data_IF_336219929123
#
_entry.id   IF_336219929123
#
_cell.length_a   1.000
_cell.length_b   1.000
_cell.length_c   1.000
_cell.angle_alpha   90.00
_cell.angle_beta   90.00
_cell.angle_gamma   90.00
#
_symmetry.space_group_name_H-M   'P 1'
#
loop_
_entity.id
_entity.type
_entity.pdbx_description
1 polymer ?
#
# COMPACT_ATOMS: atom_id res chain seq x y z
N UNK A 1 2.53 -14.62 22.03
CA UNK A 1 1.33 -15.37 21.28
C UNK A 1 0.50 -15.14 21.62
N UNK A 2 -0.35 -14.25 21.27
CA UNK A 2 -1.70 -13.42 21.01
C UNK A 2 -2.52 -14.23 19.83
N UNK A 3 -2.76 -14.87 19.07
CA UNK A 3 -3.30 -15.17 18.39
C UNK A 3 -5.00 -14.52 18.30
N UNK A 4 -4.90 -13.56 17.82
CA UNK A 4 -6.52 -12.90 17.63
C UNK A 4 -6.99 -13.38 16.18
N UNK A 5 -7.89 -14.32 16.58
CA UNK A 5 -8.34 -14.74 15.37
C UNK A 5 -9.55 -13.75 14.93
N UNK A 6 -9.95 -12.50 15.73
CA UNK A 6 -10.28 -11.75 14.94
C UNK A 6 -10.06 -10.48 14.03
N UNK A 7 -9.03 -10.19 14.35
CA UNK A 7 -8.06 -9.29 13.60
C UNK A 7 -7.85 -9.83 11.62
N UNK A 8 -8.31 -11.27 11.52
CA UNK A 8 -8.37 -11.70 10.31
C UNK A 8 -9.61 -12.10 9.96
N UNK A 9 -10.84 -11.74 10.84
CA UNK A 9 -12.42 -11.75 10.61
C UNK A 9 -12.43 -10.19 9.77
N UNK A 10 -12.04 -8.99 10.30
CA UNK A 10 -12.42 -8.09 9.71
C UNK A 10 -11.36 -8.12 8.34
N UNK A 11 -10.88 -8.62 8.26
CA UNK A 11 -9.55 -8.82 7.12
C UNK A 11 -10.37 -9.56 6.00
N UNK A 12 -11.37 -10.23 6.04
CA UNK A 12 -12.30 -11.43 5.06
C UNK A 12 -13.34 -10.81 5.05
N UNK A 13 -14.07 -9.55 5.23
CA UNK A 13 -15.23 -9.89 4.97
C UNK A 13 -15.63 -9.09 3.63
N UNK A 14 -15.10 -8.53 2.52
CA UNK A 14 -15.24 -7.42 1.21
C UNK A 14 -14.57 -8.03 0.00
N UNK A 15 -14.42 -9.12 -0.64
CA UNK A 15 -13.57 -9.17 -1.44
C UNK A 15 -14.59 -9.92 -2.65
N UNK A 16 -15.48 -9.27 -3.54
CA UNK A 16 -16.38 -9.87 -4.42
C UNK A 16 -15.83 -9.16 -5.15
N UNK A 17 -15.16 -10.02 -7.05
CA UNK A 17 -14.83 -10.01 -7.84
C UNK A 17 -15.32 -8.73 -8.75
N UNK A 18 -14.20 -7.50 -9.08
CA UNK A 18 -14.19 -6.78 -9.55
C UNK A 18 -12.90 -6.83 -10.52
N UNK A 19 -13.05 -7.58 -11.77
CA UNK A 19 -11.95 -6.77 -12.78
C UNK A 19 -11.96 -5.48 -13.48
N UNK A 20 -12.45 -4.43 -13.02
CA UNK A 20 -12.19 -3.86 -13.81
C UNK A 20 -11.20 -2.43 -12.85
N UNK A 21 -10.44 -2.45 -12.85
CA UNK A 21 -8.84 -1.87 -12.74
C UNK A 21 -8.81 -0.55 -13.66
N UNK A 22 -9.88 0.30 -14.31
CA UNK A 22 -9.69 0.90 -15.10
C UNK A 22 -10.42 1.98 -14.90
N UNK A 23 -11.26 2.44 -13.89
CA UNK A 23 -11.66 3.17 -13.50
C UNK A 23 -11.48 4.45 -12.46
N UNK A 24 -11.33 5.79 -12.31
CA UNK A 24 -11.18 6.68 -11.79
C UNK A 24 -11.65 6.81 -10.18
N UNK A 25 -11.42 5.58 -9.53
CA UNK A 25 -12.19 5.40 -8.55
C UNK A 25 -10.91 4.99 -7.78
N UNK A 26 -10.85 5.74 -6.44
CA UNK A 26 -9.62 5.82 -5.96
C UNK A 26 -9.86 4.61 -4.93
N UNK A 27 -9.21 3.68 -5.20
CA UNK A 27 -9.44 2.39 -3.86
C UNK A 27 -9.13 2.59 -2.93
N UNK A 28 -9.62 2.35 -1.87
CA UNK A 28 -9.43 2.64 -0.47
C UNK A 28 -10.35 1.59 0.51
N UNK A 29 -9.69 0.95 1.65
CA UNK A 29 -9.69 -0.61 1.93
C UNK A 29 -9.81 -1.22 1.26
N UNK A 30 -8.49 -2.14 0.31
CA UNK A 30 -8.63 -3.01 0.01
C UNK A 30 -9.30 -3.29 -1.60
N UNK A 31 -9.36 -2.41 -2.32
CA UNK A 31 -9.41 -2.51 -3.80
C UNK A 31 -10.81 -2.68 -3.92
N UNK A 32 -11.49 -2.24 -2.60
CA UNK A 32 -12.99 -1.86 -3.15
C UNK A 32 -13.21 -0.62 -3.89
N UNK A 33 -14.21 -0.54 -5.21
CA UNK A 33 -14.47 0.86 -5.42
C UNK A 33 -15.57 1.61 -4.79
N UNK A 34 -14.81 2.23 -3.79
CA UNK A 34 -15.94 3.18 -2.69
C UNK A 34 -15.28 5.11 -3.50
N UNK A 35 -16.52 5.50 -2.73
CA UNK A 35 -15.91 7.25 -3.24
C UNK A 35 -15.14 7.66 -1.77
N UNK A 36 -14.64 8.78 -2.43
CA UNK A 36 -13.61 9.51 -1.25
C UNK A 36 -14.00 10.02 -0.44
N UNK A 37 -15.61 10.02 -0.09
CA UNK A 37 -16.03 10.99 1.59
C UNK A 37 -16.51 9.64 2.02
N UNK A 38 -16.94 8.14 1.53
CA UNK A 38 -16.76 6.92 2.24
C UNK A 38 -15.37 6.64 2.70
N UNK A 39 -14.62 6.67 1.91
CA UNK A 39 -13.03 6.27 2.30
C UNK A 39 -12.80 7.50 3.60
N UNK A 40 -12.77 8.22 3.61
CA UNK A 40 -12.58 9.42 4.51
C UNK A 40 -13.75 8.91 5.85
N UNK A 41 -14.64 8.76 5.85
CA UNK A 41 -15.39 8.05 7.02
C UNK A 41 -15.09 6.78 7.29
N UNK A 42 -14.76 5.91 6.93
CA UNK A 42 -14.40 4.52 7.24
C UNK A 42 -12.68 4.83 7.84
N UNK A 43 -12.16 5.69 6.90
CA UNK A 43 -10.45 6.04 7.66
C UNK A 43 -10.90 6.34 9.07
N UNK A 44 -11.80 7.81 9.26
CA UNK A 44 -12.03 7.78 10.36
C UNK A 44 -12.35 7.24 12.20
N UNK A 45 -13.71 6.45 11.53
CA UNK A 45 -13.83 5.31 12.33
C UNK A 45 -13.23 4.41 12.84
N UNK A 46 -11.97 3.82 12.08
CA UNK A 46 -11.15 2.89 12.12
C UNK A 46 -10.01 3.66 12.83
N UNK A 47 -9.27 5.23 12.48
CA UNK A 47 -8.89 5.83 13.44
C UNK A 47 -9.42 6.08 15.15
N UNK A 48 -10.45 6.42 15.02
CA UNK A 48 -10.83 6.82 16.48
C UNK A 48 -10.82 5.22 17.35
N UNK A 49 -10.83 4.40 16.94
CA UNK A 49 -10.47 2.93 17.76
C UNK A 49 -9.17 2.67 17.83
N UNK A 50 -8.41 3.12 16.81
CA UNK A 50 -6.65 3.04 16.83
C UNK A 50 -5.79 3.80 15.62
N UNK A 51 -5.23 4.71 15.82
CA UNK A 51 -4.55 5.14 15.08
C UNK A 51 -3.41 4.61 14.46
N UNK A 52 -2.80 3.78 15.01
CA UNK A 52 -1.80 2.96 14.81
C UNK A 52 -2.25 1.73 13.56
N UNK A 53 -3.05 1.00 13.99
CA UNK A 53 -3.79 0.28 13.19
C UNK A 53 -4.13 0.96 12.11
N UNK A 54 -5.11 1.93 11.90
CA UNK A 54 -5.63 2.49 11.00
C UNK A 54 -4.10 2.89 9.99
N UNK A 55 -3.22 3.19 10.57
CA UNK A 55 -1.88 3.53 9.59
C UNK A 55 -1.25 2.16 9.22
N UNK A 56 -1.46 1.40 9.50
CA UNK A 56 -0.63 -0.10 8.90
C UNK A 56 -1.85 -0.47 7.89
N UNK A 57 -3.32 -0.14 8.05
CA UNK A 57 -3.99 -0.32 6.81
C UNK A 57 -4.10 0.43 5.80
N UNK A 58 -3.87 1.74 6.45
CA UNK A 58 -4.40 2.94 5.30
C UNK A 58 -2.94 2.93 4.33
N UNK A 59 -1.62 3.02 5.00
CA UNK A 59 -0.29 2.98 4.10
C UNK A 59 -0.27 2.19 3.00
N UNK A 60 -0.97 1.06 2.62
CA UNK A 60 -0.64 0.28 1.60
C UNK A 60 -1.66 0.81 0.13
N UNK A 61 -2.62 2.18 0.43
CA UNK A 61 -3.12 3.16 -0.40
C UNK A 61 -2.01 4.00 -1.13
N UNK A 62 -1.07 4.10 -0.46
CA UNK A 62 0.34 5.48 -0.92
C UNK A 62 1.16 4.30 -1.99
N UNK A 63 1.13 2.78 -1.79
CA UNK A 63 1.89 2.01 -2.45
C UNK A 63 1.47 1.50 -3.80
N UNK A 64 -0.36 1.55 -3.30
CA UNK A 64 -1.29 0.84 -4.61
C UNK A 64 -1.66 2.18 -5.57
N UNK A 65 -1.12 3.32 -5.18
CA UNK A 65 -2.27 4.49 -5.86
C UNK A 65 -1.16 4.66 -7.04
N UNK A 66 0.26 4.60 -6.87
CA UNK A 66 1.32 4.70 -8.27
C UNK A 66 1.43 3.51 -9.17
N UNK A 67 0.79 2.46 -8.73
CA UNK A 67 0.53 1.34 -9.75
C UNK A 67 -1.13 1.71 -10.21
N UNK A 68 -2.10 2.04 -9.83
CA UNK A 68 -3.36 2.51 -10.56
C UNK A 68 -3.28 3.13 -11.75
N UNK A 69 -2.03 4.47 -11.03
CA UNK A 69 -2.47 5.72 -12.16
C UNK A 69 -1.30 5.52 -12.97
N UNK A 70 0.08 4.62 -12.63
CA UNK A 70 1.11 4.52 -13.78
C UNK A 70 1.23 3.19 -14.62
N UNK A 71 0.77 1.84 -13.44
CA UNK A 71 1.39 0.70 -13.95
C UNK A 71 0.92 0.48 -15.28
N UNK A 72 1.40 -0.73 -16.18
CA UNK A 72 1.13 -0.93 -17.05
C UNK A 72 0.07 -2.64 -16.91
N UNK A 73 -0.69 -3.29 -17.45
CA UNK A 73 -1.76 -4.13 -16.95
C UNK A 73 -1.38 -4.96 -15.95
N UNK A 74 0.28 -5.47 -16.82
CA UNK A 74 0.34 -6.60 -15.98
C UNK A 74 1.27 -6.54 -14.39
N UNK A 75 1.79 -5.20 -14.74
CA UNK A 75 2.72 -4.99 -13.13
C UNK A 75 0.66 -4.83 -11.94
N UNK A 76 -0.24 -4.17 -12.73
CA UNK A 76 -1.14 -3.58 -11.95
C UNK A 76 -1.83 -5.63 -11.89
N UNK A 77 -2.06 -6.15 -12.26
CA UNK A 77 -2.78 -7.75 -12.15
C UNK A 77 -1.75 -8.28 -11.49
N UNK A 78 -0.34 -8.19 -11.15
CA UNK A 78 0.52 -8.97 -10.69
C UNK A 78 0.72 -8.35 -9.56
N UNK A 79 0.47 -7.35 -8.60
CA UNK A 79 0.53 -6.82 -7.62
C UNK A 79 -0.78 -6.36 -6.88
N UNK A 80 -1.62 -5.90 -7.52
CA UNK A 80 -3.20 -5.28 -6.93
C UNK A 80 -3.59 -6.52 -6.49
N UNK A 81 -3.68 -7.88 -7.74
CA UNK A 81 -4.52 -8.94 -6.69
C UNK A 81 -4.01 -9.45 -5.89
N UNK A 82 -2.56 -9.25 -5.33
CA UNK A 82 -2.34 -9.97 -4.19
C UNK A 82 -2.78 -9.75 -3.16
N UNK A 83 -3.37 -8.45 -2.91
CA UNK A 83 -3.96 -7.53 -1.94
C UNK A 83 -4.98 -7.88 -1.71
N UNK A 84 -5.79 -8.43 -2.43
CA UNK A 84 -7.32 -9.49 -2.09
C UNK A 84 -7.39 -11.13 -1.94
N UNK A 85 -6.35 -11.30 -2.67
CA UNK A 85 -5.69 -12.95 -2.55
C UNK A 85 -5.46 -13.38 -1.34
N UNK A 86 -4.81 -12.69 -0.74
CA UNK A 86 -3.78 -12.85 0.54
C UNK A 86 -4.02 -12.07 1.85
N UNK A 87 -3.49 -12.03 3.27
CA UNK A 87 -3.09 -10.90 4.04
C UNK A 87 -2.29 -10.30 3.95
N UNK A 88 -1.60 -10.11 2.96
CA UNK A 88 -0.42 -9.12 2.28
C UNK A 88 -0.79 -7.51 2.92
N UNK A 89 0.48 -7.04 2.87
CA UNK A 89 0.43 -5.78 2.98
C UNK A 89 1.84 -4.87 2.22
N UNK A 90 1.77 -3.77 1.68
CA UNK A 90 2.42 -3.05 0.92
C UNK A 90 3.44 -2.21 2.09
N UNK A 91 4.51 -1.76 1.36
CA UNK A 91 5.48 -0.98 1.85
C UNK A 91 5.71 0.47 1.10
N UNK A 92 5.40 1.77 1.09
CA UNK A 92 5.93 2.93 0.57
C UNK A 92 7.05 3.35 0.78
N UNK A 93 8.33 2.97 0.38
CA UNK A 93 9.64 3.73 0.65
C UNK A 93 9.91 4.82 -0.14
N UNK A 94 10.16 6.05 0.44
CA UNK A 94 10.26 7.31 0.23
C UNK A 94 11.48 7.86 0.94
N UNK A 95 11.05 7.92 1.83
CA UNK A 95 11.77 9.03 3.31
C UNK A 95 12.90 8.53 3.69
N UNK A 96 14.12 9.12 3.70
CA UNK A 96 15.57 8.46 4.10
C UNK A 96 15.76 9.44 5.25
N UNK A 97 16.95 9.32 5.92
CA UNK A 97 17.44 10.12 7.30
C UNK A 97 17.77 11.27 6.79
N UNK A 98 17.91 11.93 5.79
CA UNK A 98 18.78 13.62 5.15
C UNK A 98 17.32 13.80 4.59
N UNK A 99 16.22 13.22 4.35
CA UNK A 99 15.18 13.30 3.43
C UNK A 99 13.64 13.37 3.33
N UNK A 100 13.02 13.83 4.15
CA UNK A 100 11.83 13.54 4.04
C UNK A 100 10.46 14.86 3.64
N UNK A 101 10.47 16.10 4.08
CA UNK A 101 9.93 16.38 3.35
C UNK A 101 10.22 17.32 2.20
N UNK A 102 11.71 17.56 2.27
CA UNK A 102 12.20 17.29 0.46
C UNK A 102 12.81 15.64 0.07
N UNK A 103 11.65 15.53 -0.90
CA UNK A 103 11.63 13.86 -1.44
C UNK A 103 12.52 14.20 -2.44
N UNK A 104 12.96 15.61 -3.15
CA UNK A 104 13.41 15.74 -4.29
C UNK A 104 14.83 15.26 -3.99
N UNK A 105 15.48 15.81 -2.54
CA UNK A 105 16.55 15.73 -2.11
C UNK A 105 17.17 14.22 -2.09
N UNK A 106 16.59 13.07 -1.89
CA UNK A 106 17.16 11.88 -1.74
C UNK A 106 18.19 11.12 -2.34
N UNK A 107 19.15 10.63 -1.83
CA UNK A 107 19.96 9.50 -2.02
C UNK A 107 20.13 8.71 -2.79
N UNK A 108 19.02 7.48 -2.60
CA UNK A 108 18.87 6.23 -2.94
C UNK A 108 19.23 6.49 -4.34
N UNK A 109 19.85 5.75 -5.01
CA UNK A 109 20.29 5.31 -6.51
C UNK A 109 19.45 3.99 -7.10
N UNK A 110 19.19 3.82 -8.27
CA UNK A 110 18.66 3.00 -9.19
C UNK A 110 19.45 2.96 -10.66
N UNK A 111 20.15 2.34 -10.54
CA UNK A 111 21.09 2.04 -12.09
C UNK A 111 20.89 1.11 -12.74
N UNK A 112 20.62 1.53 -13.73
CA UNK A 112 20.05 0.28 -15.00
C UNK A 112 21.85 -0.61 -15.08
N UNK A 113 21.69 -1.85 -15.28
CA UNK A 113 23.11 -2.49 -15.22
C UNK A 113 22.64 -3.83 -16.35
N UNK A 114 23.03 -3.71 -17.75
CA UNK A 114 22.21 -4.37 -18.47
C UNK A 114 20.62 -4.76 -18.55
N UNK A 115 20.35 -5.59 -18.06
CA UNK A 115 19.33 -6.47 -17.70
C UNK A 115 18.54 -6.52 -16.51
N UNK A 116 19.09 -5.54 -15.82
CA UNK A 116 18.86 -5.73 -14.12
C UNK A 116 18.77 -3.92 -13.74
N UNK A 117 18.43 -3.26 -12.82
CA UNK A 117 18.43 -2.37 -11.44
C UNK A 117 19.58 -2.63 -10.45
N UNK A 118 19.93 -1.97 -10.22
CA UNK A 118 21.03 -2.11 -8.92
C UNK A 118 20.54 -0.73 -8.18
N UNK A 119 20.07 -0.94 -6.83
CA UNK A 119 19.42 -0.11 -6.00
C UNK A 119 20.22 -0.05 -4.75
N UNK A 120 21.07 1.14 -4.46
CA UNK A 120 21.54 1.61 -3.28
C UNK A 120 21.27 2.84 -2.33
N UNK A 121 21.08 2.77 -1.19
CA UNK A 121 20.95 3.88 -0.14
C UNK A 121 19.98 2.80 0.75
N UNK A 122 19.66 3.74 1.62
CA UNK A 122 18.60 3.98 3.06
C UNK A 122 17.34 4.22 2.89
N UNK A 123 16.27 3.83 3.83
CA UNK A 123 15.34 4.56 3.81
C UNK A 123 14.70 4.35 5.37
N UNK A 124 14.03 5.28 5.75
CA UNK A 124 13.90 5.65 7.00
C UNK A 124 12.24 5.41 7.82
N UNK A 125 12.24 4.72 8.57
CA UNK A 125 10.52 5.47 9.15
C UNK A 125 9.55 4.99 7.89
N UNK A 126 9.70 3.38 7.66
CA UNK A 126 8.82 2.75 6.56
C UNK A 126 7.99 2.16 7.24
N UNK A 127 6.71 2.50 7.15
CA UNK A 127 5.94 1.61 7.82
C UNK A 127 5.26 0.77 6.71
N UNK A 128 4.93 -0.78 7.41
CA UNK A 128 4.88 -2.21 7.12
C UNK A 128 6.33 -2.95 7.04
N UNK A 129 7.13 -2.08 6.81
CA UNK A 129 8.62 -2.73 5.99
C UNK A 129 9.11 -4.31 6.17
N UNK A 130 8.69 -4.89 7.36
CA UNK A 130 9.09 -5.88 8.56
C UNK A 130 8.17 -6.93 7.84
N UNK A 131 6.87 -6.73 7.28
CA UNK A 131 6.23 -7.64 7.10
C UNK A 131 5.29 -7.54 4.95
N UNK A 132 5.77 -6.24 4.59
CA UNK A 132 5.40 -5.87 2.95
C UNK A 132 6.27 -6.99 2.45
N UNK A 133 6.09 -7.43 1.21
CA UNK A 133 6.56 -8.25 0.24
C UNK A 133 6.29 -7.86 -1.07
N UNK A 134 6.05 -6.67 -1.29
CA UNK A 134 6.38 -5.53 -2.60
C UNK A 134 5.96 -4.19 -1.80
#
# INVERSE_FOLDING_TARGET
MYRDSNAAAIFRLCVRDDSDFGARRVCSARGMPMDMVCNTIVSEEIAYGCSGIGTAIMANDLAETPLILCGNDDIKKRFLTRMTEEPLVASYAVTESIAGSDVAGIKTKCEKKGDEYVINGSKMWITNAGHANW
#
